data_IF_179067358191
#
_entry.id   IF_179067358191
#
_cell.length_a   1.000
_cell.length_b   1.000
_cell.length_c   1.000
_cell.angle_alpha   90.00
_cell.angle_beta   90.00
_cell.angle_gamma   90.00
#
_symmetry.space_group_name_H-M   'P 1'
#
loop_
_entity.id
_entity.type
_entity.pdbx_description
1 polymer ?
#
# COMPACT_ATOMS: atom_id res chain seq x y z
N UNK A 1 -38.87 76.14 -14.93
CA UNK A 1 -39.85 76.55 -15.57
C UNK A 1 -40.03 75.74 -17.58
N UNK A 2 -40.80 75.04 -17.46
CA UNK A 2 -41.33 74.27 -18.82
C UNK A 2 -39.65 73.28 -19.13
N UNK A 3 -40.58 71.90 -18.80
CA UNK A 3 -41.14 70.75 -19.20
C UNK A 3 -40.98 71.20 -20.92
N UNK A 4 -40.80 69.62 -21.70
CA UNK A 4 -41.13 69.07 -22.83
C UNK A 4 -40.46 67.58 -23.03
N UNK A 5 -41.10 66.57 -22.71
CA UNK A 5 -41.91 65.58 -24.05
C UNK A 5 -41.13 64.72 -24.72
N UNK A 6 -40.84 63.26 -24.04
CA UNK A 6 -41.22 61.72 -24.31
C UNK A 6 -41.45 61.69 -25.89
N UNK A 7 -40.77 60.95 -26.12
CA UNK A 7 -41.21 60.28 -27.68
C UNK A 7 -40.87 58.78 -27.04
N UNK A 8 -41.48 57.66 -27.02
CA UNK A 8 -41.42 55.93 -26.53
C UNK A 8 -40.92 55.47 -28.28
N UNK A 9 -40.61 55.12 -28.31
CA UNK A 9 -40.16 53.61 -29.29
C UNK A 9 -40.34 52.52 -28.56
N UNK A 10 -41.62 51.87 -29.23
CA UNK A 10 -41.83 50.54 -28.64
C UNK A 10 -41.36 49.76 -29.67
N UNK A 11 -40.20 48.77 -28.94
CA UNK A 11 -39.57 47.73 -29.51
C UNK A 11 -41.02 46.77 -29.29
N UNK A 12 -41.37 45.92 -30.00
CA UNK A 12 -42.05 44.90 -30.19
C UNK A 12 -41.45 43.54 -29.65
N UNK A 13 -42.28 43.00 -28.23
CA UNK A 13 -41.84 42.07 -28.05
C UNK A 13 -42.57 40.71 -28.63
N UNK A 14 -41.73 39.84 -29.27
CA UNK A 14 -42.39 38.25 -29.89
C UNK A 14 -43.40 37.49 -28.56
N UNK A 15 -44.46 37.19 -28.98
CA UNK A 15 -45.03 36.34 -28.27
C UNK A 15 -44.16 35.04 -27.53
N UNK A 16 -44.63 34.81 -26.14
CA UNK A 16 -43.99 33.70 -25.35
C UNK A 16 -44.81 32.45 -25.74
N UNK A 17 -43.94 31.24 -26.45
CA UNK A 17 -44.26 30.15 -26.39
C UNK A 17 -43.39 28.90 -26.86
N UNK A 18 -42.99 28.69 -25.75
CA UNK A 18 -42.09 27.24 -26.17
C UNK A 18 -41.11 26.87 -24.88
N UNK A 19 -41.63 25.57 -23.79
CA UNK A 19 -40.36 25.21 -23.11
C UNK A 19 -39.01 25.24 -23.52
N UNK A 20 -38.36 26.26 -23.71
CA UNK A 20 -37.13 25.97 -24.28
C UNK A 20 -36.05 24.86 -22.85
N UNK A 21 -35.89 23.66 -22.83
CA UNK A 21 -34.91 23.07 -21.88
C UNK A 21 -33.18 23.67 -22.22
N UNK A 22 -33.45 24.64 -21.23
CA UNK A 22 -32.10 25.27 -20.81
C UNK A 22 -31.15 24.17 -20.89
N UNK A 23 -30.20 23.56 -22.02
CA UNK A 23 -29.51 22.82 -22.28
C UNK A 23 -27.92 23.59 -21.40
N UNK A 24 -28.07 23.89 -20.34
CA UNK A 24 -26.74 24.31 -19.58
C UNK A 24 -25.33 23.73 -20.37
N UNK A 25 -24.44 24.67 -20.90
CA UNK A 25 -23.19 24.55 -21.62
C UNK A 25 -22.61 23.50 -20.62
N UNK A 26 -22.46 22.75 -20.49
CA UNK A 26 -21.66 21.27 -20.16
C UNK A 26 -20.20 22.00 -20.24
N UNK A 27 -19.36 22.26 -19.12
CA UNK A 27 -18.22 22.45 -18.69
C UNK A 27 -17.60 21.07 -19.18
N UNK A 28 -16.26 21.08 -20.54
CA UNK A 28 -15.78 19.46 -20.59
C UNK A 28 -15.26 19.28 -19.18
N UNK A 29 -16.07 17.78 -19.06
CA UNK A 29 -16.02 17.20 -17.89
C UNK A 29 -13.66 16.90 -18.50
N UNK A 30 -13.27 17.57 -17.44
CA UNK A 30 -12.06 16.75 -17.26
C UNK A 30 -11.74 15.02 -17.09
N UNK A 31 -10.83 14.70 -18.17
CA UNK A 31 -10.91 13.45 -17.78
C UNK A 31 -10.24 12.56 -16.67
N UNK A 32 -11.47 11.90 -15.87
CA UNK A 32 -10.79 11.12 -14.73
C UNK A 32 -9.66 10.60 -14.84
N UNK A 33 -8.78 10.81 -14.23
CA UNK A 33 -7.86 9.49 -14.10
C UNK A 33 -8.13 8.47 -13.67
N UNK A 34 -7.47 7.57 -14.56
CA UNK A 34 -8.53 5.81 -14.53
C UNK A 34 -7.06 5.31 -12.89
N UNK A 35 -7.25 4.84 -12.39
CA UNK A 35 -6.82 4.24 -11.05
C UNK A 35 -5.90 3.44 -11.57
N UNK A 36 -3.94 3.57 -11.15
CA UNK A 36 -3.32 2.64 -11.64
C UNK A 36 -3.23 1.12 -10.19
N UNK A 37 -2.30 0.54 -10.82
CA UNK A 37 -1.98 -0.60 -9.52
C UNK A 37 -1.34 -0.21 -8.58
N UNK A 38 -0.39 1.27 -8.49
CA UNK A 38 0.02 1.81 -7.62
C UNK A 38 -1.04 2.68 -6.49
N UNK A 39 -1.98 2.96 -7.35
CA UNK A 39 -3.56 3.65 -6.22
C UNK A 39 -3.99 2.41 -5.56
N UNK A 40 -4.16 1.66 -6.25
CA UNK A 40 -4.69 0.19 -5.28
C UNK A 40 -3.96 -0.24 -4.09
N UNK A 41 -2.58 -0.21 -4.37
CA UNK A 41 -1.96 -1.18 -3.15
C UNK A 41 -1.52 0.28 -2.30
N UNK A 42 -1.82 1.82 -2.71
CA UNK A 42 -1.26 2.59 -1.29
C UNK A 42 -3.15 2.70 -1.07
N UNK A 43 -3.55 1.83 -1.45
CA UNK A 43 -5.51 2.20 -0.35
C UNK A 43 -6.11 3.40 -1.17
N UNK A 44 -6.05 3.62 -2.36
CA UNK A 44 -6.69 5.27 -2.63
C UNK A 44 -7.61 4.75 -3.84
N UNK A 45 -7.60 3.76 -4.36
CA UNK A 45 -8.59 2.82 -5.31
C UNK A 45 -9.95 2.76 -4.89
N UNK A 46 -11.17 3.18 -5.00
CA UNK A 46 -12.24 2.79 -4.20
C UNK A 46 -13.25 2.65 -5.58
N UNK A 47 -14.06 2.45 -5.91
CA UNK A 47 -15.40 1.74 -6.57
C UNK A 47 -16.10 3.23 -7.50
N UNK A 48 -15.35 3.97 -6.33
CA UNK A 48 -16.34 5.64 -6.98
C UNK A 48 -15.28 6.48 -7.24
N UNK A 49 -13.87 5.82 -7.56
CA UNK A 49 -12.95 6.46 -8.09
C UNK A 49 -12.00 7.07 -7.19
N UNK A 50 -10.67 7.54 -7.62
CA UNK A 50 -9.48 7.69 -6.64
C UNK A 50 -9.37 8.87 -5.53
N UNK A 51 -9.37 8.54 -4.42
CA UNK A 51 -8.96 9.00 -3.44
C UNK A 51 -7.51 9.75 -3.36
N UNK A 52 -7.14 10.88 -3.16
CA UNK A 52 -5.73 11.81 -2.58
C UNK A 52 -5.18 10.79 -1.15
N UNK A 53 -6.00 10.65 -0.37
CA UNK A 53 -5.60 9.48 1.18
C UNK A 53 -6.20 8.11 0.92
N UNK A 54 -5.20 7.44 1.75
CA UNK A 54 -5.58 5.95 1.65
C UNK A 54 -6.92 5.51 2.26
N UNK A 55 -7.79 4.98 2.09
CA UNK A 55 -9.39 4.76 2.87
C UNK A 55 -9.13 3.16 2.91
N UNK A 56 -9.97 3.02 4.06
CA UNK A 56 -10.40 1.27 4.60
C UNK A 56 -11.66 1.28 3.32
N UNK A 57 -12.13 2.02 2.39
CA UNK A 57 -13.00 1.47 1.45
C UNK A 57 -12.12 1.44 -0.04
N UNK A 58 -11.18 1.57 0.48
CA UNK A 58 -10.44 0.81 -0.90
C UNK A 58 -10.49 -0.53 -1.43
N UNK A 59 -10.94 -0.58 -2.50
CA UNK A 59 -10.64 -1.94 -3.78
C UNK A 59 -9.08 -2.54 -3.55
N UNK A 60 -9.57 -3.94 -3.24
CA UNK A 60 -8.12 -4.62 -3.65
C UNK A 60 -7.82 -4.54 -4.58
N UNK A 61 -6.11 -4.85 -4.77
CA UNK A 61 -5.54 -4.74 -5.60
C UNK A 61 -5.73 -5.58 -7.16
N UNK A 62 -5.89 -7.39 -6.59
CA UNK A 62 -6.59 -8.28 -7.55
C UNK A 62 -7.98 -7.79 -8.10
N UNK A 63 -8.82 -7.20 -7.60
CA UNK A 63 -9.96 -6.44 -8.28
C UNK A 63 -9.87 -5.25 -8.90
N UNK A 64 -8.53 -4.35 -8.89
CA UNK A 64 -8.36 -3.48 -10.05
C UNK A 64 -7.52 -3.73 -11.36
N UNK A 65 -6.79 -5.47 -11.16
CA UNK A 65 -5.95 -5.47 -11.67
C UNK A 65 -7.28 -6.49 -12.92
N UNK A 66 -7.93 -7.37 -12.22
CA UNK A 66 -9.15 -8.20 -13.43
C UNK A 66 -10.11 -7.58 -13.45
N UNK A 67 -10.50 -6.14 -13.32
CA UNK A 67 -11.72 -5.65 -13.89
C UNK A 67 -11.14 -4.77 -15.15
N UNK A 68 -10.14 -4.67 -15.60
CA UNK A 68 -8.98 -4.42 -16.66
C UNK A 68 -10.41 -4.93 -17.74
N UNK A 69 -10.34 -4.18 -19.02
CA UNK A 69 -11.02 -5.17 -19.77
C UNK A 69 -9.65 -5.99 -21.02
N UNK A 70 -8.68 -5.86 -20.90
CA UNK A 70 -7.38 -7.29 -21.08
C UNK A 70 -7.14 -7.57 -20.10
N UNK A 71 -8.06 -7.80 -19.34
CA UNK A 71 -7.41 -8.86 -18.11
C UNK A 71 -7.75 -10.31 -18.33
N UNK A 72 -6.67 -10.93 -17.76
CA UNK A 72 -6.98 -13.10 -18.21
C UNK A 72 -7.76 -13.45 -18.10
N UNK A 73 -8.34 -14.55 -18.36
CA UNK A 73 -9.34 -15.17 -17.35
C UNK A 73 -8.93 -15.83 -16.70
N UNK A 74 -9.39 -15.84 -14.80
CA UNK A 74 -9.06 -16.50 -14.22
C UNK A 74 -9.57 -18.10 -13.75
N UNK A 75 -8.61 -18.83 -13.95
CA UNK A 75 -8.77 -20.23 -13.49
C UNK A 75 -8.49 -20.58 -11.98
N UNK A 76 -9.07 -20.86 -11.41
CA UNK A 76 -8.56 -21.63 -9.88
C UNK A 76 -7.07 -22.51 -9.94
N UNK A 77 -6.76 -23.32 -11.37
CA UNK A 77 -5.91 -24.34 -11.34
C UNK A 77 -4.61 -23.27 -11.86
N UNK A 78 -4.77 -22.41 -12.57
CA UNK A 78 -3.48 -21.56 -13.29
C UNK A 78 -3.75 -19.97 -12.95
N UNK A 79 -4.23 -20.12 -11.57
CA UNK A 79 -3.96 -18.52 -11.42
C UNK A 79 -3.01 -18.09 -10.74
N UNK A 80 -2.58 -17.05 -11.69
CA UNK A 80 -0.96 -16.52 -11.68
C UNK A 80 -1.38 -15.23 -10.46
N UNK A 81 -2.11 -14.64 -10.14
CA UNK A 81 -2.19 -14.32 -9.05
C UNK A 81 -1.45 -14.29 -7.71
N UNK A 82 -1.51 -15.66 -7.21
CA UNK A 82 -1.28 -16.51 -5.72
C UNK A 82 0.18 -17.13 -6.43
N UNK A 83 0.91 -17.22 -8.17
CA UNK A 83 2.25 -17.65 -7.68
C UNK A 83 3.21 -17.32 -7.00
N UNK A 84 3.24 -16.30 -5.69
CA UNK A 84 3.98 -15.68 -5.58
C UNK A 84 3.96 -16.32 -3.86
N UNK A 85 3.22 -17.18 -3.93
CA UNK A 85 3.17 -18.31 -2.58
C UNK A 85 3.60 -19.49 -2.57
N UNK A 86 4.02 -19.80 -4.16
CA UNK A 86 5.01 -20.99 -4.60
C UNK A 86 6.44 -20.67 -4.75
N UNK A 87 6.65 -18.94 -4.96
CA UNK A 87 7.72 -18.65 -5.67
C UNK A 87 9.35 -19.26 -4.44
N UNK A 88 10.22 -19.91 -5.28
CA UNK A 88 11.15 -20.10 -4.71
C UNK A 88 12.39 -19.08 -4.92
N UNK A 89 12.02 -18.53 -3.49
CA UNK A 89 13.27 -16.86 -2.87
C UNK A 89 12.77 -16.54 -1.82
N UNK A 90 13.37 -16.23 -1.62
CA UNK A 90 13.42 -14.61 -0.43
C UNK A 90 12.50 -13.88 -0.77
N UNK A 91 11.44 -13.08 -1.05
CA UNK A 91 10.77 -12.59 -1.30
C UNK A 91 11.08 -11.06 -0.53
N UNK A 92 11.05 -9.47 -0.49
CA UNK A 92 11.00 -8.63 -0.13
C UNK A 92 10.21 -8.64 0.92
N UNK A 93 10.44 -7.87 2.09
CA UNK A 93 9.20 -7.74 3.21
C UNK A 93 8.21 -7.33 2.84
N UNK A 94 6.79 -7.54 2.54
CA UNK A 94 5.77 -6.63 1.63
C UNK A 94 4.78 -5.52 2.33
N UNK A 95 6.00 -5.44 3.78
CA UNK A 95 5.33 -3.82 4.34
C UNK A 95 6.21 -2.92 3.44
N UNK A 96 7.57 -3.08 3.57
CA UNK A 96 8.62 -2.72 2.93
C UNK A 96 7.89 -2.20 1.05
N UNK A 97 7.73 -3.45 0.75
CA UNK A 97 7.14 -3.17 -0.44
C UNK A 97 6.26 -2.14 -0.69
N UNK A 98 4.57 -2.68 0.16
CA UNK A 98 3.80 -1.62 0.22
C UNK A 98 4.16 0.09 0.25
N UNK A 99 5.28 0.59 1.22
CA UNK A 99 5.83 1.84 1.53
C UNK A 99 6.25 2.32 0.16
N UNK A 100 7.19 1.49 -0.38
CA UNK A 100 7.92 1.78 -1.64
C UNK A 100 6.76 2.18 -2.54
N UNK A 101 5.56 1.20 -2.87
CA UNK A 101 4.52 1.51 -3.87
C UNK A 101 3.74 2.98 -4.27
N UNK A 102 3.56 3.19 -2.34
CA UNK A 102 2.99 4.50 -1.93
C UNK A 102 3.83 5.72 -1.97
N UNK A 103 5.39 5.30 -2.25
CA UNK A 103 6.36 6.39 -2.27
C UNK A 103 6.08 6.68 -4.13
N UNK A 104 6.52 5.31 -5.08
CA UNK A 104 6.06 5.70 -6.45
C UNK A 104 5.02 6.42 -6.86
N UNK A 105 3.44 6.19 -5.86
CA UNK A 105 2.40 6.61 -6.22
C UNK A 105 2.38 7.76 -6.15
N UNK A 106 2.82 8.68 -4.67
CA UNK A 106 3.04 10.11 -4.44
C UNK A 106 3.44 10.38 -5.81
N UNK A 107 5.16 9.86 -5.93
CA UNK A 107 5.91 10.43 -7.04
C UNK A 107 5.54 10.78 -8.15
N UNK A 108 4.96 9.61 -9.35
CA UNK A 108 4.12 10.25 -10.02
C UNK A 108 2.90 10.82 -10.38
N UNK A 109 1.66 10.73 -8.96
CA UNK A 109 1.38 11.72 -9.00
C UNK A 109 2.01 13.48 -8.83
N UNK A 110 2.87 13.40 -8.23
CA UNK A 110 3.75 14.89 -8.11
C UNK A 110 3.81 15.24 -9.67
N UNK A 111 4.78 14.31 -10.36
CA UNK A 111 5.61 14.33 -11.39
C UNK A 111 4.60 14.55 -12.71
N UNK A 112 3.07 14.25 -12.38
CA UNK A 112 2.27 14.14 -13.26
C UNK A 112 1.52 15.65 -13.56
N UNK A 113 1.40 16.46 -12.40
CA UNK A 113 0.94 17.01 -12.25
C UNK A 113 2.06 19.01 -12.54
N UNK A 114 3.30 18.44 -12.62
CA UNK A 114 4.51 18.62 -13.34
C UNK A 114 4.52 18.53 -14.81
N UNK A 115 3.29 18.18 -15.26
CA UNK A 115 2.98 17.40 -16.99
C UNK A 115 4.31 16.27 -17.22
N UNK A 116 5.18 16.11 -16.64
CA UNK A 116 6.30 14.84 -16.90
C UNK A 116 5.73 13.57 -16.93
N UNK A 117 6.26 12.99 -18.02
CA UNK A 117 5.59 11.62 -18.41
C UNK A 117 6.17 10.78 -18.18
N UNK A 118 7.13 10.51 -17.40
CA UNK A 118 8.23 9.90 -17.15
C UNK A 118 7.49 8.65 -16.13
N UNK A 119 7.96 7.10 -16.78
CA UNK A 119 7.46 6.17 -15.61
C UNK A 119 8.53 5.32 -15.58
N UNK A 120 9.79 5.30 -14.38
CA UNK A 120 10.94 4.28 -14.18
C UNK A 120 10.82 3.12 -13.84
N UNK A 121 9.78 3.27 -12.72
CA UNK A 121 9.49 2.25 -11.81
C UNK A 121 8.47 1.43 -11.99
N UNK A 122 8.74 0.28 -12.71
CA UNK A 122 7.55 -0.53 -13.23
C UNK A 122 7.40 -1.79 -12.11
N UNK A 123 6.74 -2.68 -12.05
CA UNK A 123 6.47 -4.02 -10.91
C UNK A 123 7.66 -4.52 -10.86
N UNK A 124 8.96 -4.76 -12.35
CA UNK A 124 10.04 -5.67 -11.64
C UNK A 124 10.51 -4.38 -11.18
N UNK A 125 11.18 -3.46 -11.69
CA UNK A 125 12.03 -2.43 -10.76
C UNK A 125 11.38 -2.25 -9.17
N UNK A 126 10.27 -2.04 -8.91
CA UNK A 126 10.07 -1.99 -7.50
C UNK A 126 10.44 -3.07 -6.74
N UNK A 127 10.03 -4.39 -7.39
CA UNK A 127 10.77 -5.65 -6.54
C UNK A 127 12.08 -5.59 -6.50
N UNK A 128 12.65 -5.16 -7.78
CA UNK A 128 14.16 -5.26 -7.49
C UNK A 128 14.69 -4.00 -6.60
N UNK A 129 14.24 -2.98 -6.93
CA UNK A 129 14.37 -2.16 -5.35
C UNK A 129 14.21 -2.32 -3.97
N UNK A 130 12.78 -3.62 -3.71
CA UNK A 130 12.73 -4.01 -2.82
C UNK A 130 13.90 -4.95 -2.49
N UNK A 131 14.82 -5.65 -2.95
CA UNK A 131 15.14 -6.83 -2.59
C UNK A 131 16.54 -5.86 -2.49
N UNK A 132 16.87 -5.36 -2.94
CA UNK A 132 17.86 -3.82 -2.86
C UNK A 132 17.92 -3.00 -1.32
N UNK A 133 17.08 -2.62 -1.38
CA UNK A 133 16.73 -1.91 0.08
C UNK A 133 16.55 -2.68 1.18
N UNK A 134 16.67 -4.08 1.17
CA UNK A 134 16.65 -5.21 2.34
C UNK A 134 17.94 -5.06 2.28
N UNK A 135 18.69 -5.65 1.12
CA UNK A 135 20.34 -6.27 1.69
C UNK A 135 20.98 -5.09 2.15
N UNK A 136 20.77 -4.03 1.22
CA UNK A 136 21.65 -2.57 1.63
C UNK A 136 20.95 -2.84 3.66
N UNK A 137 20.30 -2.65 3.80
CA UNK A 137 19.53 -2.93 5.30
C UNK A 137 20.44 -3.97 6.23
N UNK A 138 20.11 -4.98 5.63
CA UNK A 138 20.96 -5.98 6.08
C UNK A 138 22.78 -5.90 6.36
N UNK A 139 23.01 -5.37 5.07
CA UNK A 139 24.76 -5.10 4.98
C UNK A 139 25.08 -3.81 5.95
N UNK A 140 24.36 -2.81 5.96
CA UNK A 140 24.34 -1.53 6.85
C UNK A 140 23.88 -1.81 8.46
N UNK A 141 23.22 -2.90 8.75
CA UNK A 141 22.93 -2.89 10.16
C UNK A 141 23.59 -4.02 10.70
N UNK A 142 23.88 -5.02 10.00
CA UNK A 142 24.16 -6.27 10.35
C UNK A 142 23.03 -7.13 10.58
N UNK A 143 23.86 -8.23 11.42
CA UNK A 143 22.86 -9.10 12.35
C UNK A 143 21.87 -8.43 13.26
N UNK A 144 22.45 -8.05 14.31
CA UNK A 144 21.62 -7.25 15.42
C UNK A 144 21.04 -5.92 15.20
N UNK A 145 21.09 -5.66 13.44
CA UNK A 145 20.57 -4.28 13.75
C UNK A 145 19.37 -4.25 13.89
N UNK A 146 17.90 -5.02 13.96
CA UNK A 146 16.59 -5.00 14.57
C UNK A 146 17.33 -4.59 16.24
N UNK A 147 18.01 -4.43 16.41
CA UNK A 147 18.45 -3.61 18.44
C UNK A 147 18.81 -2.20 17.99
N UNK A 148 18.85 -1.78 17.27
CA UNK A 148 19.16 -0.40 16.86
C UNK A 148 18.22 0.76 17.44
N UNK A 149 16.87 0.59 16.99
CA UNK A 149 15.80 1.09 17.56
C UNK A 149 14.70 0.64 18.50
N UNK A 150 15.49 -0.26 19.68
CA UNK A 150 14.94 -0.49 20.76
C UNK A 150 15.54 0.08 21.64
N UNK A 151 15.56 1.26 22.43
CA UNK A 151 15.90 1.42 23.50
C UNK A 151 16.16 0.44 24.49
N UNK A 152 16.99 0.22 25.01
CA UNK A 152 17.84 -0.64 26.35
C UNK A 152 16.74 0.12 27.30
N UNK A 153 15.82 -0.96 27.44
CA UNK A 153 15.55 -0.54 29.03
C UNK A 153 16.64 -1.15 30.03
N UNK A 154 17.53 0.12 30.24
CA UNK A 154 18.41 -0.24 31.15
C UNK A 154 17.91 -0.10 32.92
N UNK A 155 17.64 -1.84 33.22
CA UNK A 155 18.05 -2.24 34.17
C UNK A 155 18.89 -2.08 34.77
N UNK A 156 18.57 -1.02 35.83
CA UNK A 156 19.45 -0.93 37.17
C UNK A 156 20.93 -0.92 37.53
N UNK A 157 21.50 -0.40 37.57
CA UNK A 157 22.48 -0.58 38.35
C UNK A 157 22.35 -1.30 39.76
N UNK A 158 22.73 -2.21 39.48
CA UNK A 158 22.85 -3.85 39.56
C UNK A 158 24.20 -4.46 40.02
N UNK A 159 24.88 -4.58 40.29
CA UNK A 159 26.33 -5.48 40.53
C UNK A 159 26.68 -6.59 40.15
N UNK A 160 26.87 -7.37 38.93
CA UNK A 160 27.31 -8.34 39.13
C UNK A 160 26.64 -9.90 38.59
N UNK A 161 26.60 -10.18 37.38
CA UNK A 161 26.33 -11.80 37.85
C UNK A 161 26.97 -12.30 36.37
N UNK A 162 28.09 -12.98 36.37
CA UNK A 162 28.83 -13.67 35.35
C UNK A 162 28.06 -14.58 34.48
N UNK A 163 28.60 -14.79 32.77
CA UNK A 163 28.55 -15.83 32.26
C UNK A 163 27.51 -17.08 32.38
N UNK A 164 27.00 -16.93 32.02
CA UNK A 164 26.11 -18.48 32.27
C UNK A 164 26.51 -19.24 30.98
N UNK A 165 27.53 -19.63 30.14
CA UNK A 165 28.43 -20.98 29.78
C UNK A 165 27.23 -22.26 29.64
N UNK A 166 26.12 -22.34 29.26
CA UNK A 166 25.54 -23.59 28.98
C UNK A 166 26.32 -24.97 28.23
N UNK A 167 27.33 -25.49 29.19
CA UNK A 167 27.39 -26.56 29.19
C UNK A 167 26.57 -27.57 29.96
N UNK A 168 25.75 -28.65 29.31
CA UNK A 168 24.99 -29.54 29.20
C UNK A 168 26.47 -30.87 30.24
N UNK A 169 25.73 -31.22 31.51
CA UNK A 169 26.06 -32.59 32.07
C UNK A 169 25.10 -32.78 32.29
N UNK A 170 25.38 -34.24 31.93
CA UNK A 170 24.12 -35.43 31.94
C UNK A 170 23.64 -35.86 33.20
N UNK A 171 22.32 -36.36 33.56
CA UNK A 171 21.69 -36.99 34.34
C UNK A 171 22.53 -38.25 34.44
N UNK A 172 23.05 -38.68 35.44
CA UNK A 172 23.65 -40.07 35.77
C UNK A 172 21.91 -40.47 36.80
N UNK A 173 21.62 -41.84 36.39
CA UNK A 173 20.54 -42.24 37.06
C UNK A 173 21.03 -43.39 37.74
N UNK A 174 20.70 -42.53 38.76
CA UNK A 174 21.64 -43.49 40.59
C UNK A 174 20.27 -44.82 40.68
N UNK A 175 20.37 -45.85 40.18
CA UNK A 175 19.75 -47.15 40.38
C UNK A 175 19.94 -47.23 41.91
N UNK A 176 19.06 -47.51 42.93
CA UNK A 176 18.76 -47.96 44.32
C UNK A 176 18.66 -49.58 44.15
N UNK A 177 19.62 -50.51 44.85
CA UNK A 177 19.64 -51.63 44.87
C UNK A 177 18.96 -51.87 46.03
N UNK A 178 17.40 -52.54 46.23
CA UNK A 178 16.67 -53.56 47.10
C UNK A 178 17.45 -54.39 47.55
N UNK A 179 18.59 -55.02 48.18
CA UNK A 179 18.95 -56.38 48.42
C UNK A 179 17.68 -56.81 50.29
N UNK A 180 17.86 -58.63 49.67
CA UNK A 180 16.47 -59.21 50.09
C UNK A 180 16.78 -59.02 51.19
N UNK A 181 15.69 -59.81 52.07
CA UNK A 181 15.66 -60.93 53.26
C UNK A 181 14.45 -61.80 53.31
N UNK A 182 14.52 -62.94 53.17
CA UNK A 182 14.13 -64.41 53.26
C UNK A 182 14.07 -64.88 54.82
N UNK A 183 12.38 -65.19 55.20
CA UNK A 183 12.14 -66.35 55.80
C UNK A 183 11.04 -65.95 56.95
N UNK A 184 10.01 -66.85 56.86
CA UNK A 184 8.81 -66.93 57.74
C UNK A 184 7.62 -67.67 57.04
#
# INVERSE_FOLDING_TARGET
MASKSRTQSAFLAPPADSPQSTTQPQTPAIPRRQATLYDAIAGRSTQHGLTRTPTPHAIAPETVLFQRAAAPDRHVETDTYFASDNAAGHLPDSDLLKALYVYAADFYAAEREAGADYRSLDETALLALGVLMEELCREQLGDGGDLVFTEGEVEEEGVGRARSQSRGVGREGKRRKVERELDG
#
